data_IF_273090608131
#
_entry.id   IF_273090608131
#
_cell.length_a   1.000
_cell.length_b   1.000
_cell.length_c   1.000
_cell.angle_alpha   90.00
_cell.angle_beta   90.00
_cell.angle_gamma   90.00
#
_symmetry.space_group_name_H-M   'P 1'
#
loop_
_entity.id
_entity.type
_entity.pdbx_description
1 polymer ?
#
# COMPACT_ATOMS: atom_id res chain seq x y z
N UNK A 1 -5.30 10.36 2.78
CA UNK A 1 -6.01 8.75 4.11
C UNK A 1 -7.35 8.49 2.70
N UNK A 2 -7.89 9.84 3.32
CA UNK A 2 -9.73 9.34 2.44
C UNK A 2 -9.55 9.13 1.11
N UNK A 3 -8.91 9.30 0.38
CA UNK A 3 -8.61 8.95 -1.10
C UNK A 3 -8.41 7.44 -1.18
N UNK A 4 -7.37 6.79 -0.31
CA UNK A 4 -6.97 5.66 -0.50
C UNK A 4 -7.55 4.94 0.32
N UNK A 5 -8.73 5.09 1.45
CA UNK A 5 -10.14 4.71 1.55
C UNK A 5 -10.98 4.14 1.07
N UNK A 6 -11.48 5.28 0.09
CA UNK A 6 -12.28 5.30 -0.93
C UNK A 6 -11.67 4.55 -2.35
N UNK A 7 -10.83 4.26 -2.56
CA UNK A 7 -10.26 3.66 -3.74
C UNK A 7 -10.21 2.01 -3.32
N UNK A 8 -9.78 1.73 -1.92
CA UNK A 8 -9.98 0.72 -1.56
C UNK A 8 -11.36 -0.23 -1.46
N UNK A 9 -12.45 1.04 -1.51
CA UNK A 9 -13.83 0.80 -1.23
C UNK A 9 -14.42 0.53 -2.56
N UNK A 10 -14.91 -1.06 -2.77
CA UNK A 10 -15.39 -1.58 -3.82
C UNK A 10 -16.82 -1.46 -4.01
N UNK A 11 -17.42 -0.90 -5.50
CA UNK A 11 -18.56 -0.93 -5.16
C UNK A 11 -19.66 -0.65 -4.68
N UNK A 12 -19.89 0.51 -4.63
CA UNK A 12 -20.63 1.87 -3.99
C UNK A 12 -20.26 3.11 -5.19
N UNK A 13 -20.45 3.66 -5.82
CA UNK A 13 -20.92 4.92 -6.18
C UNK A 13 -21.86 5.75 -5.56
N UNK A 14 -21.46 5.74 -4.26
CA UNK A 14 -22.95 6.54 -3.40
C UNK A 14 -23.92 5.52 -3.11
N UNK A 15 -24.80 5.23 -2.22
CA UNK A 15 -25.64 4.56 -1.77
C UNK A 15 -25.63 3.33 -1.17
N UNK A 16 -25.41 3.03 -0.16
CA UNK A 16 -25.37 2.06 0.42
C UNK A 16 -26.34 1.66 1.47
N UNK A 17 -27.32 0.87 0.23
CA UNK A 17 -28.66 0.47 0.77
C UNK A 17 -28.85 -0.86 1.62
N UNK A 18 -27.74 -1.16 2.63
CA UNK A 18 -28.23 -2.33 3.81
C UNK A 18 -28.09 -1.81 5.04
N UNK A 19 -29.57 -1.97 5.20
CA UNK A 19 -29.87 -1.77 6.78
C UNK A 19 -29.43 -2.85 7.64
N UNK A 20 -28.17 -3.34 8.63
CA UNK A 20 -27.66 -3.47 9.50
C UNK A 20 -26.14 -3.08 9.80
N UNK A 21 -26.57 -2.45 11.17
CA UNK A 21 -25.65 -1.37 11.46
C UNK A 21 -24.18 -2.33 11.61
N UNK A 22 -24.24 -3.34 11.96
CA UNK A 22 -23.06 -4.22 12.66
C UNK A 22 -22.17 -4.87 11.61
N UNK A 23 -22.86 -5.08 10.22
CA UNK A 23 -22.58 -5.21 8.83
C UNK A 23 -21.46 -4.13 8.34
N UNK A 24 -22.05 -3.19 8.65
CA UNK A 24 -21.16 -1.16 8.15
C UNK A 24 -20.46 -1.57 8.91
N UNK A 25 -20.67 -2.01 10.72
CA UNK A 25 -19.02 -1.42 11.18
C UNK A 25 -18.10 -2.71 11.10
N UNK A 26 -18.35 -3.68 10.52
CA UNK A 26 -17.53 -4.62 10.09
C UNK A 26 -16.43 -4.34 9.00
N UNK A 27 -17.17 -3.64 7.92
CA UNK A 27 -16.52 -3.63 6.68
C UNK A 27 -15.85 -1.71 6.77
N UNK A 28 -16.36 -1.38 7.83
CA UNK A 28 -15.35 0.06 8.05
C UNK A 28 -13.81 -0.44 8.83
N UNK A 29 -14.09 -1.23 9.84
CA UNK A 29 -13.12 -1.90 10.55
C UNK A 29 -12.21 -2.77 9.76
N UNK A 30 -12.75 -4.06 8.95
CA UNK A 30 -11.84 -4.31 7.56
C UNK A 30 -10.94 -3.42 6.68
N UNK A 31 -11.79 -1.76 6.60
CA UNK A 31 -11.62 -1.15 5.31
C UNK A 31 -10.25 -0.33 6.47
N UNK A 32 -10.10 0.18 7.71
CA UNK A 32 -9.60 0.03 8.60
C UNK A 32 -7.74 -0.44 8.16
N UNK A 33 -8.65 -1.63 8.39
CA UNK A 33 -6.85 -2.27 8.56
C UNK A 33 -5.95 -2.74 7.42
N UNK A 34 -7.22 -2.80 6.39
CA UNK A 34 -6.50 -2.93 5.35
C UNK A 34 -5.52 -1.53 4.73
N UNK A 35 -5.91 -0.17 4.84
CA UNK A 35 -5.55 1.24 4.61
C UNK A 35 -4.71 0.90 5.65
N UNK A 36 -4.61 0.55 6.85
CA UNK A 36 -2.96 0.63 7.75
C UNK A 36 -2.05 -0.25 7.01
N UNK A 37 -2.62 -1.46 6.52
CA UNK A 37 -1.38 -2.32 6.08
C UNK A 37 -0.71 -1.83 4.62
N UNK A 38 -1.52 -0.95 3.92
CA UNK A 38 -1.16 -0.56 2.89
C UNK A 38 0.01 0.60 3.03
N UNK A 39 -0.53 1.60 3.78
CA UNK A 39 0.33 2.24 4.45
C UNK A 39 1.74 2.38 4.90
N UNK A 40 1.88 0.83 5.97
CA UNK A 40 3.15 0.35 6.44
C UNK A 40 3.80 -0.12 5.22
N UNK A 41 2.94 -0.88 4.52
CA UNK A 41 3.68 -1.68 3.28
C UNK A 41 4.38 -0.46 2.41
N UNK A 42 3.89 0.60 2.39
CA UNK A 42 4.41 1.57 1.10
C UNK A 42 5.65 2.18 2.11
N UNK A 43 5.67 3.12 3.19
CA UNK A 43 6.88 3.30 4.19
C UNK A 43 8.04 2.58 3.89
N UNK A 44 7.60 0.88 4.75
CA UNK A 44 8.71 -0.08 4.08
C UNK A 44 9.49 -0.27 3.53
N UNK A 45 8.39 -0.31 2.55
CA UNK A 45 9.34 -0.09 0.26
C UNK A 45 9.70 1.00 0.15
N UNK A 46 9.14 2.20 0.91
CA UNK A 46 10.21 3.62 0.73
C UNK A 46 11.21 3.25 1.36
N UNK A 47 11.68 3.48 2.76
CA UNK A 47 12.44 3.32 2.91
C UNK A 47 14.20 2.32 2.33
N UNK A 48 13.50 1.20 1.82
CA UNK A 48 14.21 0.05 1.08
C UNK A 48 14.37 0.75 0.05
N UNK A 49 13.67 1.21 -0.80
CA UNK A 49 14.36 2.15 -2.13
C UNK A 49 15.06 3.39 -1.78
N UNK A 50 14.80 4.16 -0.67
CA UNK A 50 16.01 4.96 -0.26
C UNK A 50 17.49 4.34 0.26
N UNK A 51 17.34 3.38 0.95
CA UNK A 51 18.96 2.90 1.36
C UNK A 51 19.63 2.16 0.05
N UNK A 52 18.76 1.59 -0.61
CA UNK A 52 19.46 1.32 -2.06
C UNK A 52 19.98 2.14 -3.04
N UNK A 53 19.38 3.67 -2.75
CA UNK A 53 19.70 4.72 -3.41
C UNK A 53 21.14 5.03 -2.44
N UNK A 54 21.23 5.22 -1.48
CA UNK A 54 22.15 5.82 -0.63
C UNK A 54 23.35 4.27 -0.66
N UNK A 55 23.07 3.43 -0.87
CA UNK A 55 24.15 2.44 -1.23
C UNK A 55 24.67 2.60 -2.55
N UNK A 56 24.17 3.13 -3.52
CA UNK A 56 24.49 3.55 -4.67
C UNK A 56 25.03 4.75 -5.23
N UNK A 57 25.12 5.37 -4.14
CA UNK A 57 26.03 6.93 -3.59
C UNK A 57 25.48 7.52 -4.48
N UNK A 58 23.56 7.56 -4.55
CA UNK A 58 22.74 8.86 -4.95
C UNK A 58 22.46 9.22 -3.98
N UNK A 59 22.60 10.83 -3.33
CA UNK A 59 22.12 11.77 -2.61
C UNK A 59 20.91 12.02 -2.21
N UNK A 60 20.49 11.30 -1.37
CA UNK A 60 18.94 11.44 -0.88
C UNK A 60 18.78 13.21 -0.20
N UNK A 61 17.87 14.12 -0.41
CA UNK A 61 17.80 15.17 -0.32
C UNK A 61 16.65 15.65 0.61
N UNK A 62 16.37 16.01 1.73
CA UNK A 62 15.66 15.78 2.68
C UNK A 62 14.19 16.41 2.01
N UNK A 63 14.22 17.57 1.42
CA UNK A 63 13.20 18.13 0.29
C UNK A 63 12.28 17.21 -0.84
N UNK A 64 12.90 15.96 -1.27
CA UNK A 64 12.07 14.80 -1.90
C UNK A 64 11.69 14.29 -0.97
N UNK A 65 12.15 13.61 0.36
CA UNK A 65 11.44 12.95 1.51
C UNK A 65 10.15 13.40 1.92
N UNK A 66 10.09 14.68 1.99
CA UNK A 66 8.91 15.93 1.87
C UNK A 66 8.02 15.51 1.44
N UNK A 67 7.83 14.98 0.06
CA UNK A 67 7.50 14.74 -1.29
C UNK A 67 6.71 13.28 -0.96
N UNK A 68 7.10 12.30 -0.43
CA UNK A 68 6.48 11.26 -0.03
C UNK A 68 5.48 11.06 0.67
N UNK A 69 4.51 10.56 0.26
CA UNK A 69 3.22 10.10 0.37
C UNK A 69 3.07 8.90 0.69
N UNK A 70 2.58 8.07 1.84
CA UNK A 70 2.42 6.65 2.39
C UNK A 70 1.42 6.14 2.23
N UNK A 71 0.78 7.16 1.64
CA UNK A 71 -0.72 6.67 1.40
C UNK A 71 -1.15 6.93 -0.20
N UNK A 72 -0.04 6.37 -1.25
CA UNK A 72 0.11 6.31 -2.50
C UNK A 72 -0.49 4.72 -2.84
N UNK A 73 -1.71 5.24 -4.12
CA UNK A 73 -2.33 3.43 -4.47
C UNK A 73 -1.80 3.44 -5.63
N UNK A 74 -1.87 4.14 -6.60
CA UNK A 74 -1.79 3.96 -7.89
C UNK A 74 -0.78 2.53 -8.61
N UNK A 75 0.68 2.23 -7.52
CA UNK A 75 0.70 1.29 -7.82
C UNK A 75 0.42 -0.43 -7.08
N UNK A 76 -0.80 0.12 -6.96
CA UNK A 76 -1.60 -1.23 -6.03
C UNK A 76 -2.59 -2.33 -7.02
N UNK A 77 -2.43 -3.48 -7.62
CA UNK A 77 -3.53 -4.01 -8.57
C UNK A 77 -4.69 -4.38 -7.60
N UNK A 78 -5.60 -3.10 -7.91
CA UNK A 78 -7.24 -3.60 -6.74
C UNK A 78 -8.01 -4.92 -7.65
N UNK A 79 -7.94 -4.72 -8.92
CA UNK A 79 -8.42 -5.47 -9.61
C UNK A 79 -7.88 -7.03 -10.69
N UNK A 80 -7.58 -8.17 -10.26
CA UNK A 80 -7.23 -8.78 -11.33
C UNK A 80 -6.59 -10.43 -10.43
N UNK A 81 -6.13 -11.26 -10.79
CA UNK A 81 -5.47 -12.17 -10.70
C UNK A 81 -4.37 -12.13 -9.37
N UNK A 82 -4.15 -12.37 -8.45
CA UNK A 82 -3.53 -12.45 -7.14
C UNK A 82 -3.00 -13.94 -7.20
N UNK A 83 -1.56 -14.14 -7.60
CA UNK A 83 -0.90 -15.47 -6.88
C UNK A 83 -0.07 -15.31 -5.84
N UNK A 84 -0.46 -16.08 -4.60
CA UNK A 84 -0.14 -16.40 -3.65
C UNK A 84 1.33 -16.84 -3.49
N UNK A 85 1.83 -17.19 -4.69
CA UNK A 85 3.19 -18.11 -4.49
C UNK A 85 4.24 -17.00 -4.01
N UNK A 86 4.96 -17.24 -2.89
CA UNK A 86 5.96 -16.46 -2.08
C UNK A 86 7.08 -16.91 -3.04
N UNK A 87 7.87 -16.17 -3.70
CA UNK A 87 9.02 -16.02 -4.16
C UNK A 87 10.05 -16.77 -2.60
N UNK A 88 10.92 -17.75 -2.62
CA UNK A 88 12.07 -18.03 -1.82
C UNK A 88 12.67 -16.71 -0.90
N UNK A 89 12.82 -15.50 -1.60
CA UNK A 89 13.64 -14.02 -1.63
C UNK A 89 12.94 -13.75 -0.40
N UNK A 90 11.40 -13.48 -0.66
CA UNK A 90 10.45 -12.82 0.12
C UNK A 90 10.65 -13.82 1.70
N UNK A 91 10.76 -15.05 1.46
CA UNK A 91 10.89 -15.86 3.19
C UNK A 91 12.08 -15.51 3.86
N UNK A 92 12.99 -14.91 3.16
CA UNK A 92 13.88 -14.66 3.50
C UNK A 92 14.38 -13.43 4.40
N UNK A 93 13.67 -11.94 3.77
CA UNK A 93 13.60 -10.93 4.29
C UNK A 93 12.62 -10.47 4.37
N UNK A 94 11.29 -11.20 4.09
CA UNK A 94 10.03 -10.55 4.58
C UNK A 94 9.42 -9.71 3.10
N UNK A 95 10.22 -9.57 2.17
CA UNK A 95 10.53 -7.86 1.82
C UNK A 95 10.31 -8.10 -0.39
N UNK A 96 9.44 -7.92 -0.87
CA UNK A 96 9.87 -8.40 -2.29
C UNK A 96 10.90 -7.19 -3.05
N UNK A 97 11.65 -8.17 -4.15
CA UNK A 97 12.63 -7.52 -4.41
C UNK A 97 12.05 -5.95 -4.90
N UNK A 98 12.57 -4.67 -5.12
CA UNK A 98 12.36 -3.54 -5.93
C UNK A 98 12.03 -3.60 -7.19
N UNK A 99 11.31 -3.55 -8.26
CA UNK A 99 11.82 -3.43 -9.55
C UNK A 99 12.83 -2.39 -9.79
N UNK A 100 13.69 -2.96 -11.33
CA UNK A 100 14.63 -2.00 -11.69
C UNK A 100 13.83 -1.09 -12.26
N UNK A 101 14.89 -0.26 -11.99
CA UNK A 101 14.56 1.45 -12.48
C UNK A 101 14.76 1.25 -13.95
N UNK A 102 13.48 1.70 -14.87
CA UNK A 102 14.02 1.75 -16.47
C UNK A 102 15.29 2.26 -16.95
#
# INVERSE_FOLDING_TARGET
MHALRSWLWFGGDGVLRQKQEEAQQEVVRCLNVVTNVVVVSNTVYAQLALQRQQAAGQPVLPEHLAQLSPARFAHLNRLGRYSFQLPADVLVNGLRPLRPLP
#
